data_IF_502758338866
#
_entry.id   IF_502758338866
#
_cell.length_a   1.000
_cell.length_b   1.000
_cell.length_c   1.000
_cell.angle_alpha   90.00
_cell.angle_beta   90.00
_cell.angle_gamma   90.00
#
_symmetry.space_group_name_H-M   'P 1'
#
loop_
_entity.id
_entity.type
_entity.pdbx_description
1 polymer ?
#
# COMPACT_ATOMS: atom_id res chain seq x y z
N UNK A 1 34.62 -0.23 -1.25
CA UNK A 1 33.35 0.33 -2.38
C UNK A 1 32.24 -0.57 -1.84
N UNK A 2 31.17 0.56 -1.13
CA UNK A 2 30.37 -0.11 -0.73
C UNK A 2 29.22 -0.56 -1.95
N UNK A 3 28.83 -1.37 -2.19
CA UNK A 3 27.79 -1.88 -3.16
C UNK A 3 26.65 -1.19 -3.26
N UNK A 4 26.53 -0.23 -4.02
CA UNK A 4 25.31 0.68 -4.30
C UNK A 4 24.11 -0.16 -4.25
N UNK A 5 23.22 -0.25 -3.29
CA UNK A 5 21.91 -1.20 -3.21
C UNK A 5 21.10 -0.26 -4.04
N UNK A 6 20.69 -0.33 -5.51
CA UNK A 6 19.80 -0.02 -6.14
C UNK A 6 18.08 -0.01 -5.72
N UNK A 7 17.91 -0.99 -4.51
CA UNK A 7 16.87 -1.15 -4.71
C UNK A 7 16.37 0.02 -3.21
N UNK A 8 15.35 0.60 -3.24
CA UNK A 8 15.03 1.88 -2.56
C UNK A 8 14.00 1.43 -1.64
N UNK A 9 13.70 1.34 -0.16
CA UNK A 9 12.46 1.46 0.76
C UNK A 9 11.98 2.18 0.46
N UNK A 10 10.20 1.51 0.29
CA UNK A 10 9.04 2.40 -0.16
C UNK A 10 7.87 2.24 0.56
N UNK A 11 6.88 2.87 0.87
CA UNK A 11 5.82 2.72 1.80
C UNK A 11 4.32 2.55 0.62
N UNK A 12 3.58 1.62 0.78
CA UNK A 12 2.50 1.67 -0.34
C UNK A 12 1.43 1.80 1.25
N UNK A 13 0.24 2.49 1.13
CA UNK A 13 -0.86 3.11 1.33
C UNK A 13 -1.83 2.63 0.81
N UNK A 14 -2.15 1.99 1.59
CA UNK A 14 -4.11 1.02 0.55
C UNK A 14 -5.00 2.44 1.01
N UNK A 15 -5.78 2.04 -0.63
CA UNK A 15 -6.64 2.99 -0.93
C UNK A 15 -7.80 2.53 -0.33
N UNK A 16 -7.95 1.14 0.46
CA UNK A 16 -9.29 0.95 1.29
C UNK A 16 -9.61 1.94 1.72
N UNK A 17 -11.07 1.76 2.38
CA UNK A 17 -12.12 2.59 2.94
C UNK A 17 -12.80 1.77 4.14
N UNK A 18 -12.93 2.80 5.14
CA UNK A 18 -13.78 1.49 6.30
C UNK A 18 -15.29 1.85 6.19
N UNK A 19 -16.42 1.25 7.10
CA UNK A 19 -17.45 1.00 6.85
C UNK A 19 -18.35 2.53 7.46
N UNK A 20 -17.13 3.71 7.31
CA UNK A 20 -17.89 5.37 7.53
C UNK A 20 -17.44 5.44 6.46
N UNK A 21 -16.62 4.79 5.16
CA UNK A 21 -16.01 5.73 4.06
C UNK A 21 -14.88 6.50 4.64
N UNK A 22 -14.18 6.24 5.42
CA UNK A 22 -12.98 6.65 6.21
C UNK A 22 -11.63 6.31 5.16
N UNK A 23 -10.75 6.70 5.28
CA UNK A 23 -9.66 5.73 4.53
C UNK A 23 -9.23 4.90 5.98
N UNK A 24 -8.51 3.47 5.54
CA UNK A 24 -7.94 2.69 6.59
C UNK A 24 -6.85 3.11 6.91
N UNK A 25 -5.99 3.73 6.06
CA UNK A 25 -3.92 4.06 6.23
C UNK A 25 -3.39 2.55 6.71
N UNK A 26 -4.27 1.85 6.37
CA UNK A 26 -2.69 0.36 6.05
C UNK A 26 -2.18 0.71 5.52
N UNK A 27 -0.75 0.36 5.83
CA UNK A 27 0.57 1.05 5.36
C UNK A 27 1.44 -0.60 5.13
N UNK A 28 2.12 -0.94 4.12
CA UNK A 28 2.89 -2.08 3.90
C UNK A 28 4.60 -1.61 3.47
N UNK A 29 5.54 -1.74 3.69
CA UNK A 29 6.76 -1.14 3.19
C UNK A 29 7.33 -2.06 2.87
N UNK A 30 7.81 -1.89 1.24
CA UNK A 30 8.71 -3.05 0.51
C UNK A 30 9.70 -2.44 -0.09
N UNK A 31 10.95 -2.95 -0.88
CA UNK A 31 11.66 -3.07 -1.81
C UNK A 31 11.31 -2.66 -3.01
N UNK A 32 11.57 -1.76 -4.03
CA UNK A 32 11.52 -1.13 -5.15
C UNK A 32 12.93 -1.47 -5.85
N UNK A 33 12.90 -1.82 -7.19
CA UNK A 33 14.45 -1.47 -8.31
C UNK A 33 14.52 -0.02 -8.90
N UNK A 34 15.24 0.49 -9.73
CA UNK A 34 15.47 1.72 -10.58
C UNK A 34 14.49 1.52 -11.98
N UNK A 35 13.28 1.61 -10.85
CA UNK A 35 11.80 1.74 -12.02
C UNK A 35 11.45 3.31 -11.54
N UNK A 36 10.93 4.33 -12.89
CA UNK A 36 10.59 5.43 -12.34
C UNK A 36 9.38 5.68 -12.35
N UNK A 37 8.35 4.36 -12.63
CA UNK A 37 6.26 4.52 -12.24
C UNK A 37 6.46 4.38 -11.10
N UNK A 38 5.59 4.59 -10.57
CA UNK A 38 4.84 4.55 -9.38
C UNK A 38 4.58 3.13 -8.97
N UNK A 39 4.97 2.49 -7.76
CA UNK A 39 4.21 1.19 -7.79
C UNK A 39 2.68 1.13 -7.09
N UNK A 40 1.78 0.50 -7.66
CA UNK A 40 0.41 0.51 -7.65
C UNK A 40 0.51 -1.23 -7.57
N UNK A 41 0.23 -1.94 -6.39
CA UNK A 41 -0.22 -3.84 -6.40
C UNK A 41 -0.99 -4.00 -5.39
N UNK A 42 -2.29 -4.96 -6.01
CA UNK A 42 -3.41 -5.21 -5.17
C UNK A 42 -2.53 -6.12 -4.08
N UNK A 43 -2.95 -5.47 -2.60
CA UNK A 43 -2.73 -6.50 -2.05
C UNK A 43 -4.18 -6.35 -0.54
N UNK A 44 -4.17 -7.40 0.24
CA UNK A 44 -5.10 -7.73 1.23
C UNK A 44 -5.04 -6.49 2.30
N UNK A 45 -6.01 -5.76 2.87
CA UNK A 45 -6.27 -5.18 3.64
C UNK A 45 -7.02 -5.35 4.73
N UNK A 46 -6.89 -5.90 5.81
CA UNK A 46 -7.57 -6.52 6.83
C UNK A 46 -8.83 -5.44 7.50
N UNK A 47 -8.94 -3.67 7.25
CA UNK A 47 -9.53 -3.06 7.69
C UNK A 47 -10.43 -2.27 6.59
N UNK A 48 -10.12 -2.75 5.23
CA UNK A 48 -10.93 -2.66 4.17
C UNK A 48 -12.71 -3.34 4.70
N UNK A 49 -13.60 -2.15 3.96
CA UNK A 49 -14.58 -2.80 4.14
C UNK A 49 -15.44 -2.76 2.85
N UNK A 50 -15.81 -3.85 2.53
CA UNK A 50 -16.61 -3.85 1.56
C UNK A 50 -18.08 -3.89 1.73
N UNK A 51 -18.57 -2.57 1.19
CA UNK A 51 -20.21 -2.38 1.01
C UNK A 51 -21.40 -3.72 0.42
N UNK A 52 -20.46 -4.13 -0.58
CA UNK A 52 -21.84 -5.35 -1.50
C UNK A 52 -21.46 -6.64 -0.17
N UNK A 53 -20.60 -7.03 0.33
CA UNK A 53 -20.96 -8.35 0.94
C UNK A 53 -21.14 -8.23 2.89
N UNK A 54 -21.07 -6.42 3.22
CA UNK A 54 -21.23 -6.58 4.54
C UNK A 54 -20.02 -6.75 5.40
N UNK A 55 -18.57 -7.12 5.21
CA UNK A 55 -17.70 -7.67 5.22
C UNK A 55 -16.43 -7.08 5.49
N UNK A 56 -15.54 -6.90 6.55
CA UNK A 56 -13.97 -6.49 6.51
C UNK A 56 -13.09 -7.47 5.96
N UNK A 57 -12.11 -6.99 5.72
CA UNK A 57 -11.30 -7.71 5.02
C UNK A 57 -11.25 -7.69 3.41
N UNK A 58 -10.60 -7.20 2.68
CA UNK A 58 -10.58 -6.84 0.97
C UNK A 58 -9.37 -6.89 0.35
N UNK A 59 -9.05 -7.27 -0.90
CA UNK A 59 -7.84 -6.62 -1.05
C UNK A 59 -8.39 -5.69 -2.39
N UNK A 60 -7.50 -4.52 -2.01
CA UNK A 60 -7.44 -3.43 -2.18
C UNK A 60 -5.93 -3.17 -3.10
N UNK A 61 -6.04 -1.62 -4.32
CA UNK A 61 -4.54 -1.26 -4.23
C UNK A 61 -3.85 -0.59 -3.22
N UNK A 62 -2.94 -0.77 -3.13
CA UNK A 62 -2.15 0.13 -2.45
C UNK A 62 -1.01 0.82 -3.30
N UNK A 63 -0.91 2.16 -2.68
CA UNK A 63 0.05 2.99 -4.04
C UNK A 63 0.93 3.32 -3.27
N UNK A 64 2.41 3.06 -4.00
CA UNK A 64 3.65 4.22 -3.33
C UNK A 64 3.79 5.38 -3.38
N UNK A 65 3.51 5.78 -1.49
CA UNK A 65 3.72 6.72 -1.21
C UNK A 65 5.26 7.05 -0.24
N UNK A 66 5.80 8.62 -0.23
CA UNK A 66 6.90 8.66 -0.27
C UNK A 66 7.05 8.50 1.36
N UNK A 67 8.27 8.05 1.37
CA UNK A 67 8.64 7.71 3.09
C UNK A 67 8.29 8.95 4.01
N UNK A 68 7.85 8.76 4.90
CA UNK A 68 8.08 9.94 6.26
C UNK A 68 9.62 10.43 6.67
N UNK A 69 9.72 11.37 6.75
CA UNK A 69 11.14 12.10 6.94
C UNK A 69 11.02 12.05 8.16
#
# INVERSE_FOLDING_TARGET
>A
MAKKDRRKKIMMVSEGVDKKGRPTKTTYYTTKGDTQEKLALSKYDPAAYDKETDRYGLHVKFNEKKLPK
#
